data_IF_050599992830
#
_entry.id   IF_050599992830
#
_cell.length_a   1.000
_cell.length_b   1.000
_cell.length_c   1.000
_cell.angle_alpha   90.00
_cell.angle_beta   90.00
_cell.angle_gamma   90.00
#
_symmetry.space_group_name_H-M   'P 1'
#
loop_
_entity.id
_entity.type
_entity.pdbx_description
1 polymer ?
#
# COMPACT_ATOMS: atom_id res chain seq x y z
N UNK A 1 -12.22 5.51 -25.01
CA UNK A 1 -10.85 6.14 -25.18
C UNK A 1 -10.61 5.89 -23.65
N UNK A 2 -10.91 6.64 -22.83
CA UNK A 2 -10.41 6.59 -21.23
C UNK A 2 -9.90 5.95 -20.75
N UNK A 3 -11.04 4.35 -21.29
CA UNK A 3 -10.80 2.91 -20.19
C UNK A 3 -9.69 2.31 -20.87
N UNK A 4 -9.25 3.04 -21.88
CA UNK A 4 -8.15 1.98 -22.72
C UNK A 4 -6.92 2.17 -22.29
N UNK A 5 -6.87 4.01 -21.63
CA UNK A 5 -5.59 4.19 -20.51
C UNK A 5 -5.54 4.05 -19.64
N UNK A 6 -6.68 3.67 -18.79
CA UNK A 6 -6.95 3.23 -17.55
C UNK A 6 -6.24 2.12 -17.22
N UNK A 7 -6.92 0.88 -18.66
CA UNK A 7 -6.16 -0.73 -18.58
C UNK A 7 -4.93 -0.47 -18.44
N UNK A 8 -4.43 0.49 -19.72
CA UNK A 8 -2.85 0.43 -20.19
C UNK A 8 -1.94 0.90 -18.72
N UNK A 9 -2.20 2.23 -17.86
CA UNK A 9 -1.71 2.61 -16.71
C UNK A 9 -1.69 1.61 -15.60
N UNK A 10 -2.74 0.42 -15.56
CA UNK A 10 -2.83 -0.66 -14.49
C UNK A 10 -2.26 -1.57 -14.67
N UNK A 11 -2.09 -2.41 -16.13
CA UNK A 11 -1.21 -2.99 -16.38
C UNK A 11 0.33 -2.94 -16.40
N UNK A 12 0.86 -1.86 -16.52
CA UNK A 12 1.83 -1.00 -16.42
C UNK A 12 2.09 -0.95 -14.67
N UNK A 13 1.48 -0.92 -14.14
CA UNK A 13 1.75 -0.57 -12.65
C UNK A 13 2.05 -2.43 -12.14
N UNK A 14 1.18 -3.16 -12.85
CA UNK A 14 1.36 -4.88 -12.20
C UNK A 14 2.72 -5.19 -12.83
N UNK A 15 3.01 -4.88 -14.17
CA UNK A 15 4.09 -5.34 -14.55
C UNK A 15 5.20 -4.73 -13.62
N UNK A 16 5.23 -3.71 -13.03
CA UNK A 16 6.14 -2.50 -12.74
C UNK A 16 6.34 -2.80 -10.78
N UNK A 17 5.26 -3.63 -10.28
CA UNK A 17 5.23 -4.36 -9.14
C UNK A 17 6.01 -5.67 -8.78
N UNK A 18 5.63 -6.43 -10.18
CA UNK A 18 6.51 -7.42 -10.33
C UNK A 18 8.16 -7.44 -10.40
N UNK A 19 8.09 -6.68 -10.83
CA UNK A 19 9.79 -6.10 -11.30
C UNK A 19 9.97 -5.86 -10.26
N UNK A 20 9.65 -4.77 -9.32
CA UNK A 20 9.97 -4.26 -8.08
C UNK A 20 10.19 -5.48 -7.17
N UNK A 21 9.28 -6.25 -7.10
CA UNK A 21 9.26 -7.73 -6.21
C UNK A 21 10.65 -8.67 -6.44
N UNK A 22 10.81 -9.32 -8.09
CA UNK A 22 12.04 -9.57 -8.34
C UNK A 22 13.20 -9.15 -8.11
N UNK A 23 13.56 -7.52 -8.17
CA UNK A 23 14.56 -7.00 -7.64
C UNK A 23 14.97 -6.96 -6.21
N UNK A 24 13.70 -6.72 -6.03
CA UNK A 24 14.06 -6.75 -4.10
C UNK A 24 14.62 -8.11 -3.59
N UNK A 25 13.88 -9.31 -4.09
CA UNK A 25 14.33 -11.26 -3.86
C UNK A 25 16.09 -10.73 -4.40
N UNK A 26 16.11 -10.36 -4.93
CA UNK A 26 17.83 -10.49 -6.05
C UNK A 26 18.58 -9.59 -4.87
N UNK A 27 18.29 -8.46 -4.30
CA UNK A 27 18.75 -7.75 -2.75
C UNK A 27 18.98 -8.63 -1.89
N UNK A 28 17.57 -9.51 -1.31
CA UNK A 28 17.90 -10.08 -0.01
C UNK A 28 18.71 -11.50 -0.46
N UNK A 29 18.55 -11.89 -1.30
CA UNK A 29 19.42 -13.08 -1.62
C UNK A 29 20.64 -13.08 -1.64
N UNK A 30 21.35 -11.68 -2.32
CA UNK A 30 22.98 -11.25 -2.03
C UNK A 30 23.42 -11.03 -0.76
N UNK A 31 22.46 -10.13 0.17
CA UNK A 31 22.49 -9.75 1.43
C UNK A 31 22.47 -11.27 2.48
N UNK A 32 22.21 -12.83 1.92
CA UNK A 32 21.81 -13.52 2.77
C UNK A 32 21.22 -12.79 4.27
N UNK A 33 20.44 -12.25 4.27
CA UNK A 33 19.50 -11.77 5.43
C UNK A 33 18.47 -11.53 5.05
N UNK A 34 17.12 -11.74 5.39
CA UNK A 34 15.69 -11.23 5.27
C UNK A 34 15.95 -10.22 6.74
N UNK A 35 15.52 -9.11 6.39
CA UNK A 35 14.89 -8.18 7.28
C UNK A 35 13.64 -8.20 7.63
N UNK A 36 13.10 -7.80 8.61
CA UNK A 36 11.48 -7.02 8.85
C UNK A 36 11.53 -6.17 7.70
N UNK A 37 11.89 -5.12 7.53
CA UNK A 37 11.50 -4.07 6.53
C UNK A 37 11.11 -4.54 4.96
N UNK A 38 12.44 -5.64 4.76
CA UNK A 38 11.71 -6.38 3.20
C UNK A 38 11.30 -6.98 3.10
N UNK A 39 10.32 -7.77 4.29
CA UNK A 39 9.44 -8.40 4.39
C UNK A 39 7.87 -7.39 4.17
N UNK A 40 7.94 -6.32 5.01
CA UNK A 40 7.30 -5.34 5.17
C UNK A 40 6.79 -4.99 3.75
N UNK A 41 7.98 -4.66 3.33
CA UNK A 41 8.24 -4.20 1.47
C UNK A 41 7.21 -4.32 0.31
N UNK A 42 7.56 -5.73 0.48
CA UNK A 42 7.01 -6.80 -0.31
C UNK A 42 5.08 -7.20 -0.22
N UNK A 43 4.94 -6.90 1.34
CA UNK A 43 3.87 -6.78 2.08
C UNK A 43 2.77 -5.42 0.96
N UNK A 44 3.41 -4.27 1.05
CA UNK A 44 2.79 -3.28 0.38
C UNK A 44 2.96 -3.82 -1.55
N UNK A 45 3.92 -4.29 -2.23
CA UNK A 45 4.00 -4.69 -3.25
C UNK A 45 2.27 -5.73 -3.21
N UNK A 46 2.22 -6.68 -2.60
CA UNK A 46 1.40 -7.53 -2.72
C UNK A 46 -0.21 -6.82 -2.22
N UNK A 47 -0.24 -5.95 -1.71
CA UNK A 47 -1.29 -5.20 -1.37
C UNK A 47 -1.89 -4.26 -2.79
N UNK A 48 -0.56 -3.75 -3.79
CA UNK A 48 -0.88 -2.82 -4.81
C UNK A 48 -1.13 -3.91 -5.83
N UNK A 49 -0.91 -4.98 -5.91
CA UNK A 49 -0.83 -6.23 -6.54
C UNK A 49 -2.73 -6.22 -6.54
N UNK A 50 -3.18 -6.86 -5.45
CA UNK A 50 -4.32 -6.76 -5.22
C UNK A 50 -5.29 -5.85 -5.36
N UNK A 51 -5.12 -4.55 -5.17
CA UNK A 51 -5.75 -3.59 -5.60
C UNK A 51 -6.04 -3.44 -7.31
N UNK A 52 -4.78 -3.94 -8.05
CA UNK A 52 -4.75 -4.04 -9.41
C UNK A 52 -5.73 -5.10 -9.92
N UNK A 53 -5.77 -6.65 -8.68
CA UNK A 53 -6.34 -7.83 -9.36
C UNK A 53 -8.10 -7.31 -9.39
N UNK A 54 -8.58 -6.84 -7.96
CA UNK A 54 -9.83 -6.05 -8.06
C UNK A 54 -10.48 -5.06 -9.01
N UNK A 55 -9.65 -4.38 -9.54
CA UNK A 55 -9.32 -3.60 -10.78
C UNK A 55 -10.05 -4.02 -11.95
N UNK A 56 -9.60 -5.15 -12.41
CA UNK A 56 -9.68 -6.16 -13.24
C UNK A 56 -11.13 -6.78 -13.42
N UNK A 57 -11.46 -6.63 -11.91
CA UNK A 57 -13.12 -7.90 -11.68
C UNK A 57 -13.58 -6.33 -11.66
N UNK A 58 -13.83 -5.19 -11.41
CA UNK A 58 -14.60 -4.89 -10.77
C UNK A 58 -14.67 -2.76 -12.26
N UNK A 59 -13.93 -2.90 -12.84
CA UNK A 59 -13.42 -1.91 -13.34
C UNK A 59 -13.52 -0.37 -12.91
N UNK A 60 -13.61 -0.48 -11.46
CA UNK A 60 -13.67 1.20 -10.44
C UNK A 60 -12.27 1.01 -10.03
N UNK A 61 -11.15 1.93 -10.11
CA UNK A 61 -10.58 2.44 -8.97
C UNK A 61 -11.01 2.34 -7.52
N UNK A 62 -10.77 1.55 -6.99
CA UNK A 62 -11.59 2.45 -5.06
C UNK A 62 -10.57 3.10 -4.69
N UNK A 63 -10.55 4.29 -4.26
CA UNK A 63 -9.83 4.89 -3.89
C UNK A 63 -9.23 4.79 -2.21
N UNK A 64 -10.19 4.62 -1.50
CA UNK A 64 -10.05 3.56 -0.35
C UNK A 64 -8.78 2.64 -0.34
N UNK A 65 -8.10 1.76 -1.55
CA UNK A 65 -6.80 0.74 -1.23
C UNK A 65 -6.01 1.16 -1.11
N UNK A 66 -5.49 2.79 -1.88
CA UNK A 66 -4.11 3.12 -1.33
C UNK A 66 -4.11 3.75 0.30
N UNK A 67 -5.43 4.15 0.70
CA UNK A 67 -5.80 4.58 2.07
C UNK A 67 -5.24 3.18 3.17
N UNK A 68 -5.92 2.67 2.99
CA UNK A 68 -5.68 0.52 3.40
C UNK A 68 -4.05 0.70 3.33
N UNK A 69 -3.87 1.04 1.89
CA UNK A 69 -1.88 0.31 2.32
C UNK A 69 -1.19 1.41 3.16
N UNK A 70 -1.68 2.64 3.59
CA UNK A 70 -0.76 3.62 4.06
C UNK A 70 -0.64 3.14 5.32
N UNK A 71 -2.01 3.03 5.94
CA UNK A 71 -2.87 2.60 7.41
C UNK A 71 -1.94 1.35 7.62
N UNK A 72 -2.12 0.32 7.30
CA UNK A 72 -1.09 -0.64 7.38
C UNK A 72 0.16 -0.67 7.10
N UNK A 73 0.50 0.32 6.34
CA UNK A 73 2.31 0.06 5.70
C UNK A 73 2.57 0.96 7.26
N UNK A 74 2.42 2.01 7.87
CA UNK A 74 2.36 2.71 9.41
C UNK A 74 2.08 1.78 10.81
N UNK A 75 1.03 1.23 10.50
CA UNK A 75 1.11 0.38 11.87
C UNK A 75 1.97 -0.64 11.39
N UNK A 76 2.47 -1.44 10.79
CA UNK A 76 3.70 -2.29 10.69
C UNK A 76 5.41 -1.52 10.91
N UNK A 77 5.56 -0.06 10.33
CA UNK A 77 6.55 0.54 10.74
C UNK A 77 5.93 0.43 12.41
N UNK A 78 5.42 1.18 12.80
CA UNK A 78 5.24 1.46 14.43
C UNK A 78 6.03 -0.11 15.03
N UNK A 79 5.13 -1.23 14.64
CA UNK A 79 5.49 -2.61 15.09
C UNK A 79 7.09 -2.64 15.12
N UNK A 80 7.97 -2.06 13.88
CA UNK A 80 9.05 -2.61 13.71
C UNK A 80 10.47 -1.67 14.82
N UNK A 81 9.62 -0.51 14.74
CA UNK A 81 10.64 0.72 14.59
C UNK A 81 10.09 0.56 16.27
N UNK A 82 9.07 1.05 16.39
CA UNK A 82 8.85 1.56 18.03
C UNK A 82 9.29 1.04 19.18
N UNK A 83 10.48 -0.08 19.29
CA UNK A 83 11.04 -0.04 20.66
C UNK A 83 12.65 0.95 20.34
N UNK A 84 12.72 1.31 19.41
CA UNK A 84 14.19 2.43 19.23
C UNK A 84 13.37 3.89 18.93
N UNK A 85 11.50 4.02 18.61
CA UNK A 85 11.81 5.77 18.86
C UNK A 85 11.26 6.12 19.68
N UNK A 86 11.37 7.71 19.81
CA UNK A 86 11.21 8.26 20.84
C UNK A 86 9.72 8.34 21.25
N UNK A 87 9.28 8.35 22.45
CA UNK A 87 7.95 8.29 23.09
C UNK A 87 6.93 9.06 22.37
N UNK A 88 6.95 10.46 21.74
CA UNK A 88 6.81 12.00 21.16
C UNK A 88 6.70 11.48 19.85
N UNK A 89 7.45 10.53 18.91
CA UNK A 89 7.27 10.41 18.01
C UNK A 89 5.79 9.31 17.93
N UNK A 90 5.71 7.86 18.37
CA UNK A 90 4.96 7.22 18.82
C UNK A 90 3.53 7.11 18.37
N UNK A 91 3.42 8.61 19.18
CA UNK A 91 1.77 9.03 19.80
C UNK A 91 1.37 10.00 18.51
N UNK A 92 2.30 10.59 17.51
CA UNK A 92 2.56 11.25 16.33
C UNK A 92 1.94 9.58 15.20
N UNK A 93 2.66 9.05 15.49
CA UNK A 93 2.56 7.95 14.49
C UNK A 93 1.28 7.25 14.67
N UNK A 94 0.97 7.08 15.84
CA UNK A 94 -0.67 6.57 15.90
C UNK A 94 -1.58 7.32 16.06
N UNK A 95 -1.62 8.93 15.90
CA UNK A 95 -2.41 9.59 15.59
C UNK A 95 -2.18 9.89 14.01
N UNK A 96 -1.57 9.65 13.64
CA UNK A 96 -1.80 9.43 11.89
C UNK A 96 -2.43 8.64 11.37
N UNK A 97 -2.49 7.17 12.11
CA UNK A 97 -3.46 6.26 12.02
C UNK A 97 -4.89 6.61 11.68
N UNK A 98 -5.15 7.05 13.13
CA UNK A 98 -6.44 7.84 13.61
C UNK A 98 -6.96 8.80 12.22
N UNK A 99 -5.97 9.45 11.96
CA UNK A 99 -6.23 10.53 11.09
C UNK A 99 -6.88 9.72 9.78
N UNK A 100 -5.74 8.74 9.39
CA UNK A 100 -6.10 8.32 8.29
C UNK A 100 -7.05 7.27 8.30
N UNK A 101 -7.54 6.49 9.35
CA UNK A 101 -8.78 5.58 9.31
C UNK A 101 -10.02 6.69 9.46
N UNK A 102 -9.96 7.74 9.70
CA UNK A 102 -10.84 8.72 10.09
C UNK A 102 -11.09 9.38 8.25
N UNK A 103 -10.17 9.49 7.67
CA UNK A 103 -10.76 9.70 6.58
C UNK A 103 -10.79 8.82 5.88
N UNK A 104 -10.62 7.22 5.71
CA UNK A 104 -10.74 6.20 4.87
C UNK A 104 -12.73 5.93 5.22
N UNK A 105 -12.98 6.55 6.53
CA UNK A 105 -14.59 6.22 6.93
C UNK A 105 -15.03 7.45 6.27
N UNK A 106 -14.33 8.45 6.32
CA UNK A 106 -15.39 9.95 5.34
C UNK A 106 -15.39 9.69 4.15
N UNK A 107 -14.55 8.99 3.62
CA UNK A 107 -14.12 8.96 2.02
C UNK A 107 -15.05 7.61 1.17
N UNK A 108 -15.66 6.27 2.44
CA UNK A 108 -16.11 5.46 1.96
C UNK A 108 -17.70 5.96 1.97
N UNK A 109 -17.98 6.78 3.10
CA UNK A 109 -19.51 7.28 2.72
C UNK A 109 -19.72 8.07 1.57
N UNK A 110 -18.43 8.98 1.03
CA UNK A 110 -18.86 9.48 -0.43
C UNK A 110 -18.40 8.74 -1.64
N UNK A 111 -19.46 7.86 -1.42
CA UNK A 111 -20.18 6.96 -2.68
C UNK A 111 -20.70 8.07 -3.70
N UNK A 112 -19.94 9.21 -3.98
CA UNK A 112 -19.86 9.52 -5.66
C UNK A 112 -19.92 9.16 -6.57
N UNK A 113 -21.16 8.51 -6.92
CA UNK A 113 -21.22 8.18 -7.92
C UNK A 113 -20.82 9.12 -9.23
N UNK A 114 -19.66 9.28 -9.48
CA UNK A 114 -19.57 10.19 -10.94
C UNK A 114 -20.40 9.92 -11.63
N UNK A 115 -21.40 10.54 -12.65
CA UNK A 115 -22.01 10.82 -13.85
C UNK A 115 -21.50 9.96 -14.95
#
# INVERSE_FOLDING_TARGET
>A
MFRIVEDAILITIAILTVAAVIFELIVVFDNQTVGLADLLLMFIYAEVFGMVAVYFKSHEIPVIYPLFIAITALARLIVLQGKDSQPEQLIFEAASILLLSIAAIVLRNIKIKLP
#
